data_IF_891871025442
#
_entry.id   IF_891871025442
#
_cell.length_a   1.000
_cell.length_b   1.000
_cell.length_c   1.000
_cell.angle_alpha   90.00
_cell.angle_beta   90.00
_cell.angle_gamma   90.00
#
_symmetry.space_group_name_H-M   'P 1'
#
loop_
_entity.id
_entity.type
_entity.pdbx_description
1 polymer ?
#
# COMPACT_ATOMS: atom_id res chain seq x y z
N UNK A 1 -5.15 32.23 -28.93
CA UNK A 1 -4.39 32.20 -27.61
C UNK A 1 -4.97 31.57 -26.38
N UNK A 2 -5.82 32.32 -26.11
CA UNK A 2 -6.76 31.98 -24.88
C UNK A 2 -7.37 30.53 -24.74
N UNK A 3 -8.40 30.01 -26.17
CA UNK A 3 -9.02 28.79 -26.35
C UNK A 3 -7.77 27.67 -26.00
N UNK A 4 -6.56 27.90 -26.60
CA UNK A 4 -6.08 26.63 -26.39
C UNK A 4 -5.45 26.12 -24.99
N UNK A 5 -5.16 27.16 -24.44
CA UNK A 5 -5.07 27.59 -22.72
C UNK A 5 -6.05 26.71 -22.28
N UNK A 6 -7.65 27.22 -22.29
CA UNK A 6 -8.81 26.15 -21.66
C UNK A 6 -8.78 24.94 -22.17
N UNK A 7 -8.46 25.05 -23.42
CA UNK A 7 -8.51 23.41 -23.63
C UNK A 7 -7.33 22.52 -22.87
N UNK A 8 -6.37 22.79 -22.92
CA UNK A 8 -5.39 22.55 -21.73
C UNK A 8 -5.77 22.43 -20.56
N UNK A 9 -6.01 23.32 -19.64
CA UNK A 9 -6.16 23.13 -18.58
C UNK A 9 -7.58 22.27 -18.26
N UNK A 10 -8.59 22.42 -19.26
CA UNK A 10 -9.32 21.45 -19.31
C UNK A 10 -8.96 19.62 -19.17
N UNK A 11 -8.02 19.89 -20.16
CA UNK A 11 -7.39 18.55 -20.62
C UNK A 11 -6.73 17.86 -19.14
N UNK A 12 -5.62 19.01 -18.28
CA UNK A 12 -5.79 18.70 -17.05
C UNK A 12 -6.83 18.54 -16.26
N UNK A 13 -7.95 18.77 -16.34
CA UNK A 13 -8.77 18.74 -14.86
C UNK A 13 -9.33 17.33 -15.38
N UNK A 14 -9.05 16.93 -16.82
CA UNK A 14 -10.07 15.50 -17.23
C UNK A 14 -9.09 14.42 -16.73
N UNK A 15 -7.51 15.34 -16.94
CA UNK A 15 -6.61 13.37 -16.44
C UNK A 15 -6.45 13.42 -15.13
N UNK A 16 -6.75 14.97 -14.22
CA UNK A 16 -6.87 14.73 -12.56
C UNK A 16 -8.07 14.48 -12.51
N UNK A 17 -8.77 14.31 -12.65
CA UNK A 17 -9.91 13.67 -11.98
C UNK A 17 -10.34 12.09 -12.79
N UNK A 18 -9.60 11.69 -14.07
CA UNK A 18 -9.38 9.83 -14.03
C UNK A 18 -8.32 9.54 -13.42
N UNK A 19 -7.14 10.12 -13.32
CA UNK A 19 -6.45 10.03 -12.18
C UNK A 19 -6.39 9.92 -11.16
N UNK A 20 -7.93 10.67 -10.61
CA UNK A 20 -8.26 10.26 -9.28
C UNK A 20 -9.33 9.41 -9.07
N UNK A 21 -10.18 9.37 -10.12
CA UNK A 21 -11.03 7.97 -10.42
C UNK A 21 -10.67 7.09 -10.41
N UNK A 22 -8.58 6.93 -11.38
CA UNK A 22 -8.00 5.40 -11.32
C UNK A 22 -7.59 5.34 -10.34
N UNK A 23 -7.33 6.62 -9.33
CA UNK A 23 -7.03 5.92 -7.81
C UNK A 23 -7.82 5.92 -6.68
N UNK A 24 -8.62 6.22 -7.01
CA UNK A 24 -10.46 6.00 -6.52
C UNK A 24 -11.17 4.39 -6.88
N UNK A 25 -10.61 3.79 -7.83
CA UNK A 25 -11.27 2.24 -7.97
C UNK A 25 -10.10 1.37 -8.23
N UNK A 26 -9.22 1.55 -7.07
CA UNK A 26 -8.92 -0.07 -6.34
C UNK A 26 -9.94 -0.55 -4.78
N UNK A 27 -10.56 0.98 -4.41
CA UNK A 27 -11.24 0.70 -3.13
C UNK A 27 -12.53 -0.43 -3.70
N UNK A 28 -12.57 -1.08 -5.44
CA UNK A 28 -13.15 -1.99 -5.49
C UNK A 28 -12.85 -3.50 -5.46
N UNK A 29 -11.70 -3.62 -4.33
CA UNK A 29 -11.64 -4.94 -3.91
C UNK A 29 -13.00 -5.15 -2.60
N UNK A 30 -13.62 -5.73 -3.14
CA UNK A 30 -14.97 -5.54 -2.52
C UNK A 30 -14.81 -5.77 -1.17
N UNK A 31 -15.11 -5.52 0.15
CA UNK A 31 -14.74 -5.56 1.81
C UNK A 31 -14.80 -6.70 1.91
N UNK A 32 -15.67 -7.51 1.66
CA UNK A 32 -15.62 -9.06 1.59
C UNK A 32 -14.29 -9.93 0.92
N UNK A 33 -13.46 -9.08 0.31
CA UNK A 33 -12.48 -10.12 -0.32
C UNK A 33 -10.97 -9.69 0.22
N UNK A 34 -10.96 -8.51 1.25
CA UNK A 34 -9.81 -7.91 2.08
C UNK A 34 -9.08 -8.96 2.70
N UNK A 35 -8.12 -9.69 3.48
CA UNK A 35 -7.90 -10.39 4.43
C UNK A 35 -7.92 -9.81 5.87
N UNK A 36 -8.86 -8.93 5.95
CA UNK A 36 -8.64 -7.57 7.32
C UNK A 36 -9.91 -8.51 7.76
N UNK A 37 -9.96 -7.95 9.33
CA UNK A 37 -11.11 -8.61 10.43
C UNK A 37 -12.00 -7.40 10.03
N UNK A 38 -13.39 -7.70 10.45
CA UNK A 38 -14.24 -6.66 10.84
C UNK A 38 -14.06 -5.06 11.22
N UNK A 39 -13.22 -5.00 12.38
CA UNK A 39 -13.05 -4.09 13.16
C UNK A 39 -11.96 -2.82 11.77
N UNK A 40 -11.14 -3.53 11.11
CA UNK A 40 -10.56 -2.94 10.44
C UNK A 40 -11.13 -2.69 8.69
N UNK A 41 -12.28 -2.94 8.59
CA UNK A 41 -13.40 -2.97 7.76
C UNK A 41 -14.17 -1.98 7.86
N UNK A 42 -14.62 -1.64 8.74
CA UNK A 42 -15.97 -0.90 9.47
C UNK A 42 -15.35 0.59 9.86
N UNK A 43 -13.71 0.24 9.66
CA UNK A 43 -13.21 2.11 9.76
C UNK A 43 -12.90 2.50 9.13
N UNK A 44 -13.85 3.56 9.15
CA UNK A 44 -14.14 4.80 8.33
C UNK A 44 -12.80 5.16 7.61
N UNK A 45 -12.15 5.08 6.86
CA UNK A 45 -11.28 6.12 6.15
C UNK A 45 -11.96 7.47 6.12
N UNK A 46 -11.03 8.65 6.99
CA UNK A 46 -11.58 9.95 6.95
C UNK A 46 -11.75 10.55 5.21
N UNK A 47 -12.54 10.62 4.81
CA UNK A 47 -12.73 12.05 3.30
C UNK A 47 -11.18 12.62 3.04
N UNK A 48 -10.63 12.91 4.37
CA UNK A 48 -8.73 13.75 4.31
C UNK A 48 -8.38 13.04 3.96
N UNK A 49 -8.12 11.38 3.82
CA UNK A 49 -6.88 10.62 3.92
C UNK A 49 -6.38 11.01 2.22
N UNK A 50 -5.86 11.61 2.02
CA UNK A 50 -4.56 11.98 0.93
C UNK A 50 -3.60 10.23 0.74
N UNK A 51 -4.15 9.41 0.05
CA UNK A 51 -3.41 8.46 -0.48
C UNK A 51 -1.56 8.95 -0.37
N UNK A 52 -0.92 8.39 0.76
CA UNK A 52 0.68 8.95 0.45
C UNK A 52 1.20 9.00 -1.11
N UNK A 53 1.94 10.10 -1.49
CA UNK A 53 2.73 9.84 -2.60
C UNK A 53 4.19 9.26 -2.27
N UNK A 54 4.25 8.04 -1.98
CA UNK A 54 5.12 6.80 -1.84
C UNK A 54 4.95 6.01 -3.40
N UNK A 55 5.98 5.38 -3.59
CA UNK A 55 6.42 4.51 -4.98
C UNK A 55 5.92 3.02 -4.55
N UNK A 56 5.07 2.73 -5.43
CA UNK A 56 4.22 1.21 -4.84
C UNK A 56 5.44 0.01 -5.29
N UNK A 57 4.89 -0.73 -3.96
CA UNK A 57 5.65 -1.92 -4.19
C UNK A 57 5.66 -2.91 -4.76
N UNK A 58 6.46 -3.52 -5.77
CA UNK A 58 6.38 -4.24 -7.23
C UNK A 58 6.99 -5.49 -6.55
N UNK A 59 7.63 -5.97 -5.29
CA UNK A 59 8.32 -7.23 -4.76
C UNK A 59 9.73 -6.71 -4.66
N UNK A 60 10.67 -5.52 -5.51
CA UNK A 60 11.77 -5.81 -6.17
C UNK A 60 12.46 -4.70 -5.62
N UNK A 61 12.24 -3.60 -4.70
CA UNK A 61 12.41 -2.64 -3.13
C UNK A 61 12.84 -3.50 -2.29
N UNK A 62 13.63 -3.51 -1.30
CA UNK A 62 13.95 -3.87 -0.05
C UNK A 62 12.29 -3.83 0.84
N UNK A 63 11.90 -4.68 1.31
CA UNK A 63 10.54 -4.58 1.91
C UNK A 63 10.73 -4.55 3.55
N UNK A 64 11.78 -4.50 4.28
CA UNK A 64 12.21 -3.20 5.72
C UNK A 64 12.32 -1.90 5.22
N UNK A 65 12.90 -1.30 3.98
CA UNK A 65 12.88 0.20 3.84
C UNK A 65 11.57 0.57 3.10
N UNK A 66 10.64 -0.34 2.40
CA UNK A 66 9.46 0.15 1.91
C UNK A 66 8.36 0.16 3.44
N UNK A 67 8.50 -0.63 4.51
CA UNK A 67 7.91 -0.55 6.18
C UNK A 67 8.31 0.82 6.58
N UNK A 68 9.29 0.94 6.19
CA UNK A 68 10.43 2.07 7.11
C UNK A 68 9.69 3.56 6.77
N UNK A 69 9.53 3.64 5.18
CA UNK A 69 8.82 4.61 4.50
C UNK A 69 7.66 4.77 4.64
N UNK A 70 6.53 3.82 4.94
CA UNK A 70 4.94 3.33 5.02
C UNK A 70 5.21 3.78 6.08
N UNK A 71 5.84 3.76 7.38
CA UNK A 71 5.82 3.88 8.73
C UNK A 71 5.84 5.21 9.32
N UNK A 72 6.86 5.97 8.60
CA UNK A 72 6.99 7.54 8.73
C UNK A 72 6.32 8.60 8.16
N UNK A 73 5.44 7.97 6.58
CA UNK A 73 4.58 8.51 6.44
C UNK A 73 3.19 8.59 7.02
N UNK A 74 2.70 7.20 7.49
CA UNK A 74 1.57 6.84 8.34
C UNK A 74 2.17 7.66 10.03
N UNK A 75 2.70 7.52 10.61
CA UNK A 75 2.99 8.59 11.78
C UNK A 75 3.05 10.32 12.02
N UNK A 76 3.43 10.75 10.14
CA UNK A 76 3.15 12.16 10.18
C UNK A 76 1.78 12.44 9.95
N UNK A 77 0.46 11.24 9.90
CA UNK A 77 -0.93 11.49 9.60
C UNK A 77 -1.41 11.31 11.14
N UNK A 78 -0.47 10.51 12.13
CA UNK A 78 -1.48 10.60 13.34
C UNK A 78 -2.09 8.50 12.89
N UNK A 79 -1.80 8.33 11.98
CA UNK A 79 -2.58 7.30 11.52
C UNK A 79 -2.82 6.32 12.79
N UNK A 80 -3.80 5.74 12.92
CA UNK A 80 -4.11 4.51 14.02
C UNK A 80 -4.14 3.30 13.26
N UNK A 81 -4.45 2.19 13.52
CA UNK A 81 -3.58 0.73 13.14
C UNK A 81 -4.81 0.32 12.02
N UNK A 82 -5.79 0.61 11.87
CA UNK A 82 -7.09 0.20 11.35
C UNK A 82 -6.28 0.92 9.91
N UNK A 83 -6.16 2.24 10.21
CA UNK A 83 -5.45 3.44 8.80
C UNK A 83 -4.55 3.03 8.18
N UNK A 84 -3.87 2.34 8.84
CA UNK A 84 -2.36 1.65 8.30
C UNK A 84 -2.54 0.40 7.46
N UNK A 85 -3.42 -0.41 8.12
CA UNK A 85 -4.22 -1.48 7.35
C UNK A 85 -4.79 -1.17 5.60
N UNK A 86 -5.92 0.08 6.76
CA UNK A 86 -6.73 -0.10 4.67
C UNK A 86 -5.78 0.80 3.93
N UNK A 87 -4.55 1.37 4.23
CA UNK A 87 -3.51 2.06 3.11
C UNK A 87 -2.59 1.33 2.31
N UNK A 88 -2.66 0.48 3.28
CA UNK A 88 -1.27 -0.45 2.76
C UNK A 88 -1.16 -1.16 1.32
N UNK A 89 -2.45 -1.69 0.74
CA UNK A 89 -2.62 -2.48 -0.16
C UNK A 89 -3.21 -1.18 -1.14
N UNK A 90 -3.31 -0.31 -1.32
CA UNK A 90 -2.74 0.68 -2.08
C UNK A 90 -1.57 1.16 -2.40
N UNK A 91 -0.86 0.51 -1.98
CA UNK A 91 0.85 1.09 -1.92
C UNK A 91 1.49 -0.64 -2.49
N UNK A 92 0.53 -1.41 -2.78
CA UNK A 92 1.19 -2.64 -3.80
C UNK A 92 0.86 -2.64 -4.75
N UNK A 93 1.61 -3.48 -5.45
CA UNK A 93 1.55 -3.73 -7.39
C UNK A 93 2.19 -4.73 -7.77
N UNK A 94 1.57 -5.18 -8.82
CA UNK A 94 2.09 -6.81 -9.13
C UNK A 94 2.18 -8.11 -8.29
N UNK A 95 2.92 -8.52 -8.24
CA UNK A 95 3.70 -9.83 -7.42
C UNK A 95 2.99 -9.29 -5.78
N UNK A 96 3.04 -8.18 -5.07
CA UNK A 96 2.77 -7.78 -4.32
C UNK A 96 1.54 -7.61 -3.55
N UNK A 97 0.61 -7.51 -4.96
CA UNK A 97 -0.69 -6.80 -4.58
C UNK A 97 -1.45 -8.51 -4.56
N UNK A 98 -0.97 -8.97 -5.65
CA UNK A 98 -1.51 -10.61 -5.63
C UNK A 98 -1.58 -11.89 -4.83
N UNK A 99 0.27 -11.04 -3.90
CA UNK A 99 0.32 -11.80 -2.85
C UNK A 99 -0.69 -11.34 -1.46
N UNK A 100 -1.43 -10.44 -1.57
CA UNK A 100 -2.47 -9.84 -0.20
C UNK A 100 -3.64 -9.95 -0.09
N UNK A 101 -4.08 -10.20 -1.99
CA UNK A 101 -5.41 -11.46 -2.42
C UNK A 101 -4.94 -12.33 -2.04
N UNK A 102 -4.15 -13.45 -2.19
CA UNK A 102 -4.07 -14.96 -1.95
C UNK A 102 -3.68 -14.83 -0.24
N UNK A 103 -4.31 -14.08 0.59
CA UNK A 103 -4.27 -13.96 2.36
C UNK A 103 -5.71 -14.71 2.32
N UNK A 104 -5.62 -15.43 3.95
CA UNK A 104 -6.88 -15.74 4.39
C UNK A 104 -7.76 -15.20 4.66
N UNK A 105 -8.82 -14.53 4.35
CA UNK A 105 -10.10 -13.68 4.96
C UNK A 105 -9.95 -13.50 6.38
N UNK A 106 -10.01 -12.64 7.05
CA UNK A 106 -10.10 -12.45 8.26
C UNK A 106 -8.72 -12.51 9.16
N UNK A 107 -7.70 -12.99 8.21
CA UNK A 107 -6.64 -13.30 9.09
C UNK A 107 -5.74 -11.78 9.59
N UNK A 108 -5.92 -10.73 9.22
CA UNK A 108 -5.39 -9.63 9.42
C UNK A 108 -5.94 -8.85 10.73
N UNK A 109 -5.41 -8.93 11.69
CA UNK A 109 -6.35 -8.08 12.74
C UNK A 109 -5.42 -6.65 13.31
N UNK A 110 -4.50 -6.96 12.80
CA UNK A 110 -3.54 -5.39 13.23
C UNK A 110 -2.28 -5.28 12.05
N UNK A 111 -2.12 -3.66 12.22
CA UNK A 111 -0.91 -3.80 10.77
C UNK A 111 0.50 -4.66 11.54
N UNK A 112 0.50 -4.39 12.42
CA UNK A 112 2.00 -5.35 13.18
C UNK A 112 1.66 -7.19 12.67
N UNK A 113 0.91 -7.57 12.45
CA UNK A 113 0.61 -8.70 11.97
C UNK A 113 0.79 -8.90 10.25
N UNK A 114 0.19 -7.77 9.69
CA UNK A 114 0.32 -7.46 8.17
C UNK A 114 1.75 -7.43 7.62
N UNK A 115 2.46 -6.64 8.46
CA UNK A 115 4.24 -6.50 8.87
C UNK A 115 4.58 -7.41 8.76
N UNK A 116 4.05 -8.53 9.52
CA UNK A 116 5.33 -9.88 10.04
C UNK A 116 4.59 -11.16 8.71
N UNK A 117 3.81 -11.16 7.87
CA UNK A 117 2.88 -11.87 6.83
C UNK A 117 3.77 -10.93 5.60
N UNK A 118 3.88 -9.97 5.45
CA UNK A 118 4.68 -8.65 4.85
C UNK A 118 6.40 -9.55 4.53
N UNK A 119 6.82 -8.89 5.48
CA UNK A 119 8.19 -9.67 5.62
C UNK A 119 8.61 -11.23 5.69
N UNK A 120 7.68 -11.93 6.07
CA UNK A 120 7.90 -13.37 5.94
C UNK A 120 7.76 -13.80 4.37
N UNK A 121 7.39 -12.62 3.14
CA UNK A 121 7.04 -13.20 1.72
C UNK A 121 7.94 -12.45 1.28
N UNK A 122 8.20 -11.70 1.39
CA UNK A 122 9.28 -10.62 0.65
C UNK A 122 10.49 -10.61 1.11
N UNK A 123 10.86 -10.75 2.23
CA UNK A 123 11.97 -10.95 2.96
C UNK A 123 13.00 -12.13 2.36
N UNK A 124 12.09 -13.61 2.98
CA UNK A 124 12.71 -14.87 2.68
C UNK A 124 12.74 -15.30 1.21
N UNK A 125 11.99 -13.73 0.40
CA UNK A 125 11.85 -14.05 -1.41
C UNK A 125 13.71 -13.86 -1.75
N UNK A 126 13.49 -12.68 -1.37
CA UNK A 126 14.71 -11.75 -1.32
C UNK A 126 16.25 -12.37 -0.63
N UNK A 127 16.43 -13.11 0.47
CA UNK A 127 17.26 -14.15 0.77
C UNK A 127 17.41 -15.31 0.18
N UNK A 128 17.10 -15.80 -1.23
CA UNK A 128 17.14 -16.74 -2.28
C UNK A 128 18.18 -16.69 -3.18
N UNK A 129 18.57 -15.16 -3.19
CA UNK A 129 19.67 -14.33 -4.20
C UNK A 129 20.72 -14.08 -3.27
N UNK A 130 21.19 -14.36 -1.72
CA UNK A 130 22.00 -13.74 -0.94
C UNK A 130 23.08 -14.73 -1.13
N UNK A 131 24.00 -15.24 -1.40
CA UNK A 131 25.19 -15.80 -0.66
C UNK A 131 24.98 -16.38 0.56
N UNK A 132 24.92 -17.52 1.40
CA UNK A 132 24.97 -17.60 2.49
C UNK A 132 25.34 -17.19 4.00
N UNK A 133 26.36 -15.35 3.35
CA UNK A 133 27.32 -15.84 3.95
C UNK A 133 27.07 -14.34 4.86
N UNK A 134 25.87 -13.57 4.35
CA UNK A 134 25.64 -12.34 4.77
C UNK A 134 24.91 -12.32 6.62
N UNK A 135 24.63 -13.41 6.97
CA UNK A 135 23.90 -13.82 8.19
C UNK A 135 25.19 -13.60 9.43
N UNK A 136 26.30 -13.41 9.43
CA UNK A 136 27.66 -13.64 10.08
C UNK A 136 27.97 -11.86 10.79
N UNK A 137 27.08 -10.86 10.70
CA UNK A 137 27.90 -9.55 11.13
C UNK A 137 27.01 -9.12 11.95
N UNK A 138 26.23 -9.22 12.78
CA UNK A 138 25.41 -7.98 13.67
C UNK A 138 26.21 -8.85 15.23
N UNK A 139 27.08 -7.91 15.44
CA UNK A 139 28.13 -8.06 16.38
C UNK A 139 27.64 -6.81 18.09
#
# INVERSE_FOLDING_TARGET
MKRMQDEMDRKLEVRLTALEREKGLDLAMTTDTLPFTRDILEFKLSKYFKQPRMRLYDGIIDPVDFLNNFGYWMNVKDAGDAMKCRAFPLLLEGSAKDWFKSLKPDSISSFNLLKQSFVNQFLFASKKWYPPNYLISIK
#
